data_IF_083447469443
#
_entry.id   IF_083447469443
#
_cell.length_a   1.000
_cell.length_b   1.000
_cell.length_c   1.000
_cell.angle_alpha   90.00
_cell.angle_beta   90.00
_cell.angle_gamma   90.00
#
_symmetry.space_group_name_H-M   'P 1'
#
loop_
_entity.id
_entity.type
_entity.pdbx_description
1 polymer ?
#
# COMPACT_ATOMS: atom_id res chain seq x y z
N UNK A 1 2.23 5.51 -20.31
CA UNK A 1 2.12 6.61 -19.29
C UNK A 1 2.11 7.84 -18.88
N UNK A 2 2.15 9.27 -20.19
CA UNK A 2 2.30 10.30 -20.46
C UNK A 2 0.74 11.28 -20.36
N UNK A 3 -0.14 10.39 -20.99
CA UNK A 3 -1.59 10.56 -20.57
C UNK A 3 -2.46 11.07 -20.30
N UNK A 4 -2.38 10.19 -18.94
CA UNK A 4 -2.81 10.40 -17.73
C UNK A 4 -2.56 11.25 -16.90
N UNK A 5 -1.17 11.94 -16.80
CA UNK A 5 -0.61 12.58 -16.13
C UNK A 5 -0.66 14.08 -16.59
N UNK A 6 -1.36 14.43 -18.14
CA UNK A 6 -1.38 15.44 -18.56
C UNK A 6 -2.91 15.98 -18.55
N UNK A 7 -3.63 14.80 -18.64
CA UNK A 7 -5.12 14.74 -17.82
C UNK A 7 -5.15 15.22 -16.51
N UNK A 8 -5.02 15.13 -16.09
CA UNK A 8 -4.30 15.01 -14.16
C UNK A 8 -4.15 16.78 -14.17
N UNK A 9 -3.07 16.91 -14.72
CA UNK A 9 -3.14 19.03 -15.19
C UNK A 9 -3.82 19.73 -15.09
N UNK A 10 -4.53 18.96 -16.60
CA UNK A 10 -5.55 20.01 -17.11
C UNK A 10 -7.13 20.17 -15.91
N UNK A 11 -7.01 18.91 -15.55
CA UNK A 11 -8.28 18.93 -14.47
C UNK A 11 -8.03 19.89 -13.12
N UNK A 12 -6.69 19.83 -12.44
CA UNK A 12 -6.42 20.70 -11.90
C UNK A 12 -6.43 22.08 -11.62
N UNK A 13 -6.11 22.51 -12.66
CA UNK A 13 -5.87 24.08 -13.19
C UNK A 13 -8.00 24.11 -13.61
N UNK A 14 -9.02 22.85 -14.18
CA UNK A 14 -9.79 23.55 -14.82
C UNK A 14 -11.12 23.58 -13.06
N UNK A 15 -10.44 22.60 -12.39
CA UNK A 15 -11.29 22.61 -10.70
C UNK A 15 -10.95 23.79 -10.17
N UNK A 16 -9.74 24.77 -10.14
CA UNK A 16 -9.46 25.36 -9.54
C UNK A 16 -9.85 26.61 -10.23
N UNK A 17 -10.24 27.02 -11.07
CA UNK A 17 -10.73 27.61 -11.97
C UNK A 17 -12.40 27.85 -12.25
N UNK A 18 -12.70 26.45 -11.80
CA UNK A 18 -14.62 26.63 -11.45
C UNK A 18 -14.68 26.67 -10.06
N UNK A 19 -14.14 27.00 -9.23
CA UNK A 19 -14.34 26.70 -7.41
C UNK A 19 -14.56 25.57 -6.90
N UNK A 20 -14.67 24.25 -7.30
CA UNK A 20 -14.93 22.99 -7.14
C UNK A 20 -13.98 22.18 -5.97
N UNK A 21 -13.96 22.71 -4.71
CA UNK A 21 -13.24 22.10 -3.93
C UNK A 21 -12.26 20.40 -4.01
N UNK A 22 -10.53 20.72 -4.71
CA UNK A 22 -9.88 19.80 -5.19
C UNK A 22 -9.83 18.94 -3.90
N UNK A 23 -10.15 18.58 -2.95
CA UNK A 23 -9.62 17.27 -2.37
C UNK A 23 -11.00 16.33 -2.52
N UNK A 24 -11.99 16.38 -3.18
CA UNK A 24 -13.11 16.16 -3.33
C UNK A 24 -13.10 15.04 -4.72
N UNK A 25 -12.16 15.68 -5.98
CA UNK A 25 -11.92 14.77 -6.79
C UNK A 25 -10.98 14.11 -6.94
N UNK A 26 -10.18 14.32 -6.30
CA UNK A 26 -8.47 14.21 -5.93
C UNK A 26 -9.09 12.72 -5.17
N UNK A 27 -9.60 12.41 -3.90
CA UNK A 27 -10.27 11.75 -3.40
C UNK A 27 -10.70 10.28 -3.73
N UNK A 28 -11.98 10.94 -4.64
CA UNK A 28 -12.55 10.07 -5.58
C UNK A 28 -12.11 9.59 -6.57
N UNK A 29 -11.71 10.09 -7.51
CA UNK A 29 -11.19 9.80 -8.76
C UNK A 29 -9.23 9.14 -8.64
N UNK A 30 -9.05 9.75 -7.84
CA UNK A 30 -7.25 9.22 -7.86
C UNK A 30 -7.09 8.42 -6.99
N UNK A 31 -8.10 8.46 -6.39
CA UNK A 31 -8.00 6.58 -5.41
C UNK A 31 -8.20 5.59 -5.73
N UNK A 32 -9.66 5.79 -6.87
CA UNK A 32 -10.17 4.84 -7.45
C UNK A 32 -9.27 3.98 -8.79
N UNK A 33 -8.51 4.91 -9.53
CA UNK A 33 -7.21 4.64 -10.15
C UNK A 33 -6.33 4.22 -9.71
N UNK A 34 -5.56 4.90 -8.74
CA UNK A 34 -3.99 4.57 -8.46
C UNK A 34 -4.39 3.38 -7.22
N UNK A 35 -5.77 2.13 -6.89
CA UNK A 35 -5.76 1.55 -6.08
C UNK A 35 -5.29 0.40 -6.80
N UNK A 36 -6.19 0.29 -8.07
CA UNK A 36 -5.95 -0.89 -9.01
C UNK A 36 -4.06 -1.61 -9.05
N UNK A 37 -3.39 -0.57 -9.25
CA UNK A 37 -2.09 -1.08 -9.51
C UNK A 37 -1.28 -1.27 -8.09
N UNK A 38 -1.68 -0.50 -6.92
CA UNK A 38 -1.04 -0.56 -5.96
C UNK A 38 -1.94 -1.82 -4.82
N UNK A 39 -2.98 -2.09 -4.86
CA UNK A 39 -3.88 -4.14 -4.59
C UNK A 39 -2.92 -4.78 -5.10
N UNK A 40 -2.40 -4.78 -6.61
CA UNK A 40 -1.97 -6.07 -7.46
C UNK A 40 -0.37 -5.77 -7.55
N UNK A 41 0.02 -4.75 -6.81
CA UNK A 41 1.29 -5.05 -6.65
C UNK A 41 1.94 -5.27 -5.28
N UNK A 42 0.81 -4.86 -4.05
CA UNK A 42 0.68 -5.32 -2.61
C UNK A 42 0.43 -6.86 -2.72
N UNK A 43 -0.37 -7.38 -3.36
CA UNK A 43 -0.63 -8.59 -3.43
C UNK A 43 0.39 -9.54 -4.09
N UNK A 44 1.00 -9.18 -5.18
CA UNK A 44 2.33 -10.01 -5.35
C UNK A 44 3.12 -10.20 -4.40
N UNK A 45 3.76 -8.21 -3.87
CA UNK A 45 4.60 -8.52 -2.60
C UNK A 45 4.24 -8.93 -1.42
N UNK A 46 3.15 -9.12 -1.03
CA UNK A 46 2.27 -10.07 0.23
C UNK A 46 2.91 -11.34 -0.32
N UNK A 47 2.46 -11.74 -1.12
CA UNK A 47 2.50 -13.54 -1.64
C UNK A 47 4.21 -13.83 -1.27
N UNK A 48 4.75 -13.31 -1.79
CA UNK A 48 6.23 -13.50 -1.89
C UNK A 48 6.70 -13.49 -0.51
N UNK A 49 6.87 -12.38 -0.01
CA UNK A 49 7.06 -12.67 1.94
C UNK A 49 6.13 -13.57 2.62
N UNK A 50 5.47 -13.96 2.52
CA UNK A 50 4.25 -14.84 3.28
C UNK A 50 5.12 -16.46 2.19
N UNK A 51 5.35 -16.87 1.45
CA UNK A 51 5.91 -17.51 0.91
C UNK A 51 7.78 -18.13 1.38
N UNK A 52 8.29 -16.67 1.24
CA UNK A 52 9.65 -16.81 2.03
C UNK A 52 9.64 -16.82 3.57
N UNK A 53 8.88 -16.23 4.00
CA UNK A 53 9.18 -16.33 5.83
C UNK A 53 8.29 -17.58 6.18
N UNK A 54 7.45 -18.04 5.34
CA UNK A 54 6.89 -19.83 6.33
C UNK A 54 7.75 -20.87 5.77
N UNK A 55 8.43 -20.22 4.61
CA UNK A 55 9.44 -21.91 4.26
C UNK A 55 10.50 -21.71 5.17
N UNK A 56 11.26 -19.97 5.73
CA UNK A 56 12.05 -20.16 6.74
C UNK A 56 11.36 -20.65 8.15
N UNK A 57 10.20 -20.18 8.58
CA UNK A 57 10.08 -20.71 9.65
C UNK A 57 9.85 -22.03 10.14
N UNK A 58 9.44 -23.12 8.80
CA UNK A 58 9.17 -24.68 8.52
C UNK A 58 10.43 -25.11 8.33
N UNK A 59 11.33 -24.61 7.93
CA UNK A 59 12.81 -25.15 7.80
C UNK A 59 13.31 -25.28 9.45
N UNK A 60 13.31 -23.90 9.98
CA UNK A 60 14.17 -23.33 11.05
C UNK A 60 13.54 -23.66 12.40
N UNK A 61 12.09 -24.20 12.42
CA UNK A 61 11.48 -24.20 13.14
C UNK A 61 11.09 -22.87 14.19
N UNK A 62 11.42 -21.56 13.53
CA UNK A 62 11.13 -20.45 14.02
C UNK A 62 9.34 -20.41 14.17
N UNK A 63 9.06 -19.97 15.57
CA UNK A 63 7.59 -19.45 15.62
C UNK A 63 7.57 -17.90 15.25
N UNK A 64 7.13 -17.90 14.19
CA UNK A 64 6.44 -17.25 13.03
C UNK A 64 4.68 -16.98 13.01
N UNK A 65 4.75 -15.80 12.18
CA UNK A 65 3.19 -15.32 12.33
C UNK A 65 2.89 -16.19 11.22
N UNK A 66 3.34 -16.72 9.90
CA UNK A 66 3.15 -17.15 8.88
C UNK A 66 2.86 -18.38 8.88
N UNK A 67 3.20 -19.33 9.83
CA UNK A 67 2.80 -20.46 9.99
C UNK A 67 1.89 -20.67 10.90
N UNK A 68 1.67 -19.48 11.87
CA UNK A 68 -0.01 -19.50 12.37
C UNK A 68 -0.65 -18.70 11.86
N UNK A 69 -0.50 -18.61 10.48
CA UNK A 69 -1.74 -18.11 9.85
C UNK A 69 -2.40 -19.60 9.01
N UNK A 70 -1.35 -20.49 8.76
CA UNK A 70 -1.61 -21.46 8.37
C UNK A 70 -2.29 -22.49 9.12
N UNK A 71 -1.64 -23.10 10.28
CA UNK A 71 -2.29 -23.76 11.70
C UNK A 71 -3.75 -23.14 11.81
N UNK A 72 -4.07 -21.86 11.87
CA UNK A 72 -4.68 -20.93 12.15
C UNK A 72 -6.45 -21.55 10.99
N UNK A 73 -5.70 -21.83 9.31
CA UNK A 73 -5.99 -21.84 8.23
C UNK A 73 -6.61 -23.22 8.47
N UNK A 74 -5.71 -24.55 8.67
CA UNK A 74 -6.24 -25.90 8.91
C UNK A 74 -6.72 -26.37 10.65
N UNK A 75 -7.34 -24.98 11.32
CA UNK A 75 -7.95 -25.55 12.86
C UNK A 75 -9.28 -24.46 12.26
N UNK A 76 -9.08 -23.72 11.26
CA UNK A 76 -10.67 -22.95 11.02
C UNK A 76 -11.13 -22.06 11.92
N UNK A 77 -9.72 -21.49 12.74
CA UNK A 77 -9.55 -20.77 14.03
C UNK A 77 -10.00 -19.33 13.01
N UNK A 78 -10.89 -18.56 12.95
CA UNK A 78 -11.11 -17.20 11.78
C UNK A 78 -10.80 -16.11 12.89
N UNK A 79 -11.16 -16.55 14.35
CA UNK A 79 -10.70 -15.01 14.74
C UNK A 79 -9.23 -14.91 15.38
N UNK A 80 -8.33 -16.56 15.52
CA UNK A 80 -6.50 -15.90 14.87
C UNK A 80 -6.69 -15.36 13.62
N UNK A 81 -7.02 -15.81 12.70
CA UNK A 81 -6.57 -15.87 11.36
C UNK A 81 -6.90 -14.12 11.41
N UNK A 82 -7.87 -13.62 11.28
CA UNK A 82 -8.58 -12.51 11.34
C UNK A 82 -7.80 -11.33 12.39
N UNK A 83 -7.05 -11.61 13.79
CA UNK A 83 -6.08 -10.99 14.28
C UNK A 83 -4.82 -11.15 13.89
N UNK A 84 -4.43 -12.01 13.58
CA UNK A 84 -3.11 -11.69 12.88
C UNK A 84 -2.81 -11.31 11.28
N UNK A 85 -4.18 -11.11 10.22
CA UNK A 85 -4.29 -10.47 9.23
C UNK A 85 -4.41 -8.66 9.72
N UNK A 86 -5.20 -8.54 10.87
CA UNK A 86 -5.51 -7.05 11.25
C UNK A 86 -3.94 -6.60 11.86
N UNK A 87 -3.55 -7.03 12.58
CA UNK A 87 -1.96 -7.14 13.22
C UNK A 87 -1.33 -6.83 12.46
N UNK A 88 -0.81 -7.66 11.58
CA UNK A 88 -0.21 -7.52 9.96
C UNK A 88 -0.54 -6.31 9.10
N UNK A 89 -1.93 -5.78 8.93
CA UNK A 89 -2.64 -4.83 8.37
C UNK A 89 -1.78 -3.80 9.32
N UNK A 90 -2.12 -3.47 10.11
CA UNK A 90 -1.30 -2.16 10.76
C UNK A 90 -0.15 -2.08 10.55
N UNK A 91 0.49 -3.01 10.90
CA UNK A 91 2.08 -2.96 11.23
C UNK A 91 2.35 -2.46 10.12
N UNK A 92 1.88 -2.80 8.41
CA UNK A 92 2.51 -2.59 7.27
C UNK A 92 1.72 -1.24 7.03
N UNK A 93 0.73 -0.94 7.59
CA UNK A 93 0.59 0.75 7.20
C UNK A 93 1.25 1.54 8.01
N UNK A 94 1.36 1.39 9.39
CA UNK A 94 2.19 2.31 10.13
C UNK A 94 4.01 2.19 9.57
N UNK A 95 4.18 0.92 9.03
CA UNK A 95 5.70 1.12 8.33
C UNK A 95 5.49 2.13 6.93
N UNK A 96 4.73 2.16 6.20
CA UNK A 96 4.33 2.72 4.88
C UNK A 96 4.25 4.18 5.20
N UNK A 97 3.26 4.62 6.51
CA UNK A 97 3.48 6.02 7.01
C UNK A 97 4.59 6.13 7.42
N UNK A 98 5.54 5.46 8.52
CA UNK A 98 6.53 6.10 8.52
C UNK A 98 7.80 6.20 7.08
N UNK A 99 7.79 5.15 6.79
CA UNK A 99 8.66 5.25 5.24
C UNK A 99 8.35 6.67 4.71
N UNK A 100 6.82 7.11 4.07
CA UNK A 100 6.18 7.86 3.68
C UNK A 100 6.69 9.28 4.62
N UNK A 101 6.44 9.48 5.90
CA UNK A 101 7.37 10.41 6.46
C UNK A 101 9.12 10.71 6.54
N UNK A 102 9.72 9.89 5.95
CA UNK A 102 11.37 9.64 5.89
C UNK A 102 11.78 9.79 4.81
N UNK A 103 10.91 9.65 3.61
CA UNK A 103 10.72 10.05 2.14
C UNK A 103 11.37 11.32 1.84
N UNK A 104 10.97 12.68 2.27
CA UNK A 104 11.75 13.78 2.08
C UNK A 104 12.46 13.95 2.77
N UNK A 105 13.23 13.49 3.67
CA UNK A 105 14.42 13.46 3.88
C UNK A 105 15.53 12.59 3.43
N UNK A 106 15.03 11.78 3.13
CA UNK A 106 15.66 10.76 2.58
C UNK A 106 16.67 11.07 0.46
N UNK A 107 15.29 11.57 0.38
CA UNK A 107 15.23 11.95 -1.24
C UNK A 107 15.13 13.42 -1.13
N UNK A 108 15.80 14.28 -1.36
CA UNK A 108 15.56 15.63 -2.26
C UNK A 108 15.44 15.48 -3.29
N UNK A 109 15.05 14.53 -4.59
CA UNK A 109 14.93 14.49 -5.89
C UNK A 109 13.33 15.08 -5.71
N UNK A 110 12.23 14.00 -5.15
CA UNK A 110 10.69 14.20 -4.57
C UNK A 110 10.32 16.13 -4.72
N UNK A 111 11.39 16.99 -4.22
CA UNK A 111 11.13 18.39 -4.07
C UNK A 111 11.05 18.68 -5.95
N UNK A 112 11.60 18.27 -6.69
CA UNK A 112 12.29 18.72 -7.92
C UNK A 112 11.66 18.36 -9.03
N UNK A 113 10.36 17.59 -9.08
CA UNK A 113 9.48 17.34 -10.46
C UNK A 113 8.34 18.25 -10.83
N UNK A 114 8.94 18.52 -11.82
CA UNK A 114 8.13 19.24 -12.91
C UNK A 114 8.22 21.00 -12.65
N UNK A 115 8.78 22.18 -12.89
CA UNK A 115 8.94 23.27 -13.11
C UNK A 115 10.08 23.00 -14.54
N UNK A 116 9.44 23.08 -15.55
CA UNK A 116 9.97 23.60 -16.57
C UNK A 116 9.01 23.14 -18.28
#
# INVERSE_FOLDING_TARGET
>A
NTMVQTLGEEYIRLARAKGLFPVRIALSYGARNAILPNVTGFAIGLGGLFGGAIFIETIFSYPGTGRLMIDALQNRDYPLMQTIFLLTTIGVLTMNFIVDLLYPVFDPRVRGGEAS
#
